data_IF_994769744400
#
_entry.id   IF_994769744400
#
_cell.length_a   1.000
_cell.length_b   1.000
_cell.length_c   1.000
_cell.angle_alpha   90.00
_cell.angle_beta   90.00
_cell.angle_gamma   90.00
#
_symmetry.space_group_name_H-M   'P 1'
#
loop_
_entity.id
_entity.type
_entity.pdbx_description
1 polymer ?
#
# COMPACT_ATOMS: atom_id res chain seq x y z
N UNK A 1 3.05 22.12 186.80
CA UNK A 1 3.20 20.98 188.03
C UNK A 1 4.10 20.54 188.13
N UNK A 2 5.39 20.67 188.62
CA UNK A 2 5.55 20.47 190.08
C UNK A 2 5.81 18.70 190.02
N UNK A 3 6.99 18.52 189.93
CA UNK A 3 7.60 17.22 190.88
C UNK A 3 9.01 17.40 190.96
N UNK A 4 9.46 17.83 192.45
CA UNK A 4 10.82 18.04 192.77
C UNK A 4 11.18 16.51 193.07
N UNK A 5 12.26 16.14 191.99
CA UNK A 5 13.20 14.95 192.15
C UNK A 5 14.62 15.42 192.82
N UNK A 6 14.14 16.24 194.08
CA UNK A 6 15.60 16.60 194.82
C UNK A 6 16.41 15.17 195.86
N UNK A 7 17.17 14.61 195.28
CA UNK A 7 17.59 13.62 195.49
C UNK A 7 18.34 13.31 197.26
N UNK A 8 17.77 12.63 197.97
CA UNK A 8 18.54 12.41 199.78
C UNK A 8 19.88 11.32 198.96
N UNK A 9 20.89 12.13 199.36
CA UNK A 9 21.99 12.27 199.09
C UNK A 9 22.70 11.83 200.33
N UNK A 10 23.58 10.39 200.59
CA UNK A 10 24.39 10.11 201.76
C UNK A 10 25.92 11.20 201.85
N UNK A 11 26.20 10.33 203.12
CA UNK A 11 27.07 11.52 203.82
C UNK A 11 28.39 11.40 202.82
N UNK A 12 28.72 10.49 202.68
CA UNK A 12 29.69 10.30 201.59
C UNK A 12 29.92 10.89 200.61
N UNK A 13 28.87 10.87 199.77
CA UNK A 13 28.64 11.10 198.51
C UNK A 13 28.69 13.15 198.52
N UNK A 14 28.34 13.51 199.85
CA UNK A 14 28.27 14.82 200.01
C UNK A 14 30.20 15.27 200.12
N UNK A 15 30.67 14.03 200.97
CA UNK A 15 32.16 14.72 201.16
C UNK A 15 32.93 14.33 199.78
N UNK A 16 32.83 13.26 199.02
CA UNK A 16 33.21 13.53 197.31
C UNK A 16 32.84 14.39 196.75
N UNK A 17 31.53 15.21 196.66
CA UNK A 17 30.97 16.19 195.37
C UNK A 17 32.31 17.59 196.40
N UNK A 18 32.08 17.57 197.70
CA UNK A 18 33.15 18.74 198.01
C UNK A 18 34.39 18.46 197.77
N UNK A 19 34.89 17.60 197.82
CA UNK A 19 36.48 17.48 197.65
C UNK A 19 36.86 17.15 195.91
N UNK A 20 35.58 16.81 194.77
CA UNK A 20 36.35 17.04 193.70
C UNK A 20 35.62 18.14 192.96
N UNK A 21 34.81 19.04 193.38
CA UNK A 21 34.04 19.94 192.40
C UNK A 21 34.35 21.18 193.20
N UNK A 22 34.26 21.48 194.97
CA UNK A 22 34.10 22.59 195.20
C UNK A 22 34.84 23.32 195.99
N UNK A 23 36.16 22.11 197.23
CA UNK A 23 37.11 22.24 197.93
C UNK A 23 38.19 23.07 197.09
N UNK A 24 39.13 23.77 197.74
CA UNK A 24 40.62 23.88 196.71
C UNK A 24 41.84 23.54 197.06
N UNK A 25 42.93 23.30 197.14
CA UNK A 25 43.77 22.81 198.38
C UNK A 25 43.80 22.31 199.20
N UNK A 26 44.90 22.53 200.43
CA UNK A 26 45.27 21.68 201.69
C UNK A 26 44.21 21.84 202.68
N UNK A 27 42.81 22.09 202.36
CA UNK A 27 41.69 22.72 202.96
C UNK A 27 40.48 20.73 202.68
N UNK A 28 41.35 20.08 201.29
CA UNK A 28 40.87 19.08 200.74
C UNK A 28 40.85 17.72 201.33
N UNK A 29 42.00 17.58 201.59
CA UNK A 29 42.61 16.70 202.32
C UNK A 29 42.12 16.36 203.83
N UNK A 30 42.04 17.33 204.56
CA UNK A 30 41.57 17.17 205.91
C UNK A 30 40.22 17.21 206.47
N UNK A 31 39.19 17.49 205.31
CA UNK A 31 37.98 17.52 205.09
C UNK A 31 36.76 15.99 205.03
N UNK A 32 36.52 15.42 206.53
CA UNK A 32 36.17 13.95 207.02
C UNK A 32 35.18 14.18 207.20
N UNK A 33 34.24 13.04 207.45
CA UNK A 33 33.07 13.05 207.63
C UNK A 33 32.73 13.29 209.34
N UNK A 34 33.85 13.71 210.01
CA UNK A 34 33.56 13.67 211.62
C UNK A 34 33.34 15.81 211.38
N UNK A 35 33.56 15.92 210.49
CA UNK A 35 32.94 17.42 210.44
C UNK A 35 31.59 17.86 209.92
N UNK A 36 30.80 16.99 210.05
CA UNK A 36 29.10 17.29 209.75
C UNK A 36 28.14 16.40 210.93
N UNK A 37 28.69 14.81 211.53
CA UNK A 37 28.41 14.48 212.06
C UNK A 37 28.59 13.76 213.49
N UNK A 38 27.75 13.89 214.68
CA UNK A 38 26.82 14.20 214.41
C UNK A 38 26.21 15.63 214.38
N UNK A 39 27.13 16.72 214.51
CA UNK A 39 26.78 18.03 214.63
C UNK A 39 27.87 18.34 214.13
N UNK A 40 27.38 19.55 212.98
CA UNK A 40 28.39 19.92 212.41
C UNK A 40 29.46 21.29 212.63
N UNK A 41 30.93 21.32 212.11
CA UNK A 41 31.58 22.37 213.08
C UNK A 41 31.23 24.00 211.98
N UNK A 42 31.23 24.85 212.74
CA UNK A 42 30.82 26.01 212.53
C UNK A 42 31.85 26.81 211.26
N UNK A 43 32.96 26.37 211.59
CA UNK A 43 34.11 26.48 210.92
C UNK A 43 34.19 26.30 209.49
N UNK A 44 33.72 24.49 209.04
CA UNK A 44 33.51 24.09 207.92
C UNK A 44 32.44 24.33 206.99
N UNK A 45 31.18 25.08 207.42
CA UNK A 45 29.90 25.86 206.95
C UNK A 45 30.58 27.20 206.38
N UNK A 46 31.53 27.92 206.76
CA UNK A 46 31.91 28.85 206.20
C UNK A 46 32.58 29.24 204.50
N UNK A 47 33.07 27.45 204.68
CA UNK A 47 34.45 27.84 203.61
C UNK A 47 33.26 27.20 202.71
N UNK A 48 32.29 26.60 202.61
CA UNK A 48 31.54 26.26 201.46
C UNK A 48 30.66 27.05 200.92
N UNK A 49 30.30 28.42 201.56
CA UNK A 49 29.88 29.62 201.33
C UNK A 49 30.04 30.23 200.26
N UNK A 50 31.54 30.46 200.54
CA UNK A 50 32.86 31.51 199.67
C UNK A 50 32.56 30.50 198.17
N UNK A 51 33.23 29.42 198.39
CA UNK A 51 33.08 28.56 196.76
C UNK A 51 31.96 28.69 195.84
N UNK A 52 30.88 28.17 197.05
CA UNK A 52 29.56 29.05 195.44
C UNK A 52 29.31 29.70 194.95
N UNK A 53 29.90 30.89 195.46
CA UNK A 53 29.53 32.38 195.09
C UNK A 53 30.28 32.40 193.64
N UNK A 54 31.72 31.93 193.64
CA UNK A 54 32.64 31.74 192.41
C UNK A 54 32.32 31.44 191.25
N UNK A 55 31.14 30.77 190.99
CA UNK A 55 31.11 29.79 190.18
C UNK A 55 29.71 30.27 189.18
N UNK A 56 29.16 31.24 189.54
CA UNK A 56 27.53 31.86 189.04
C UNK A 56 28.29 32.83 187.96
N UNK A 57 29.37 33.48 188.21
CA UNK A 57 29.65 34.82 187.19
C UNK A 57 30.46 33.87 185.88
N UNK A 58 30.99 32.91 186.01
CA UNK A 58 31.39 32.38 184.45
C UNK A 58 30.55 31.89 183.12
N UNK A 59 29.46 31.32 183.86
CA UNK A 59 28.77 30.64 182.58
C UNK A 59 27.97 31.73 181.71
N UNK A 60 27.62 33.06 182.19
CA UNK A 60 26.78 33.95 181.79
C UNK A 60 28.19 34.67 180.33
N UNK A 61 29.37 34.26 180.17
CA UNK A 61 29.54 35.08 178.96
C UNK A 61 30.00 34.15 178.02
N UNK A 62 30.26 33.06 178.35
CA UNK A 62 29.58 31.97 177.25
C UNK A 62 28.60 32.09 176.02
N UNK A 63 28.09 32.21 176.85
CA UNK A 63 26.36 31.77 175.68
C UNK A 63 25.89 33.18 174.76
N UNK A 64 26.60 34.50 175.02
CA UNK A 64 26.18 35.30 174.09
C UNK A 64 27.30 35.58 173.25
N UNK A 65 28.33 34.61 173.00
CA UNK A 65 29.39 34.18 172.02
C UNK A 65 29.00 33.37 170.88
N UNK A 66 28.12 32.68 171.09
CA UNK A 66 27.44 31.57 170.30
C UNK A 66 26.43 32.17 169.89
N UNK A 67 25.47 32.77 170.34
CA UNK A 67 24.42 33.76 169.78
C UNK A 67 24.54 34.45 168.38
N UNK A 68 26.05 35.00 168.28
CA UNK A 68 26.13 35.93 167.56
C UNK A 68 27.43 35.09 166.13
N UNK A 69 27.13 34.15 166.37
CA UNK A 69 28.20 33.25 165.99
C UNK A 69 26.64 32.81 164.43
N UNK A 70 25.36 32.39 164.65
CA UNK A 70 24.05 31.95 164.03
C UNK A 70 23.81 32.80 163.50
N UNK A 71 24.11 34.27 164.10
CA UNK A 71 23.37 35.49 163.41
C UNK A 71 23.90 35.44 161.83
N UNK A 72 25.57 35.25 161.62
CA UNK A 72 26.14 35.60 160.83
C UNK A 72 25.99 34.55 159.48
N UNK A 73 25.50 33.24 160.35
CA UNK A 73 25.80 32.20 159.05
C UNK A 73 24.20 32.25 158.21
N UNK A 74 23.15 32.89 159.02
CA UNK A 74 21.41 33.18 158.26
C UNK A 74 21.96 33.61 157.04
N UNK A 75 22.63 35.19 157.23
CA UNK A 75 22.62 36.01 156.40
C UNK A 75 23.59 35.72 155.20
N UNK A 76 24.54 34.73 155.24
CA UNK A 76 25.29 33.97 154.07
C UNK A 76 24.16 33.14 153.11
N UNK A 77 23.51 32.46 154.37
CA UNK A 77 22.70 31.50 153.22
C UNK A 77 21.49 32.04 152.80
N UNK A 78 20.87 33.26 153.43
CA UNK A 78 19.67 34.00 152.14
C UNK A 78 20.51 34.35 150.85
N UNK A 79 21.83 34.97 150.69
CA UNK A 79 22.43 35.48 149.87
C UNK A 79 22.74 34.55 148.86
N UNK A 80 23.27 32.86 149.08
CA UNK A 80 22.92 31.92 148.31
C UNK A 80 21.84 31.38 147.57
N UNK A 81 20.82 31.98 148.23
CA UNK A 81 19.10 31.30 147.38
C UNK A 81 18.97 32.40 146.35
N UNK A 82 19.20 33.59 146.87
CA UNK A 82 18.75 34.88 146.00
C UNK A 82 19.77 34.72 144.00
N UNK A 83 20.99 33.84 144.58
CA UNK A 83 21.91 33.49 142.76
C UNK A 83 21.33 32.29 142.39
N UNK A 84 20.87 31.32 143.16
CA UNK A 84 20.37 30.28 142.53
C UNK A 84 18.89 30.69 141.88
N UNK A 85 18.09 31.75 142.04
CA UNK A 85 16.86 31.46 141.36
C UNK A 85 16.14 32.58 140.23
N UNK A 86 17.50 33.38 140.13
CA UNK A 86 17.35 34.14 138.65
C UNK A 86 18.63 33.59 137.58
N UNK A 87 17.94 33.22 136.75
CA UNK A 87 18.75 32.40 135.39
C UNK A 87 19.87 33.04 134.68
N UNK A 88 20.77 33.61 134.06
CA UNK A 88 21.53 34.70 133.64
C UNK A 88 20.84 35.26 132.65
N UNK A 89 21.01 36.21 132.13
CA UNK A 89 19.99 37.24 130.89
C UNK A 89 21.39 36.72 129.79
N UNK A 90 22.26 35.99 130.02
CA UNK A 90 23.24 35.15 129.18
C UNK A 90 22.71 33.53 128.34
N UNK A 91 21.96 33.13 129.26
CA UNK A 91 21.31 31.81 129.20
C UNK A 91 20.10 32.00 128.31
N UNK A 92 19.25 33.25 128.59
CA UNK A 92 17.91 33.35 128.11
C UNK A 92 18.30 34.37 126.50
N UNK A 93 19.70 34.94 126.34
CA UNK A 93 19.68 35.33 125.04
C UNK A 93 20.35 33.81 124.05
N UNK A 94 21.07 32.89 124.61
CA UNK A 94 21.56 32.19 123.75
C UNK A 94 20.12 31.14 123.36
N UNK A 95 19.32 31.46 124.44
CA UNK A 95 18.00 30.30 123.73
C UNK A 95 17.11 31.26 122.60
N UNK A 96 17.36 32.45 122.80
CA UNK A 96 17.02 32.77 121.98
C UNK A 96 16.96 32.87 120.41
N UNK A 97 18.59 32.91 120.45
CA UNK A 97 19.87 32.93 119.17
C UNK A 97 19.21 31.45 118.67
N UNK A 98 19.35 30.20 119.49
CA UNK A 98 19.23 28.65 118.73
C UNK A 98 18.11 29.08 118.41
N UNK A 99 16.71 29.58 119.05
CA UNK A 99 15.17 29.33 118.52
C UNK A 99 15.17 30.16 116.93
N UNK A 100 16.06 31.84 116.93
CA UNK A 100 15.90 32.21 115.64
C UNK A 100 16.98 31.27 114.58
N UNK A 101 18.15 31.07 114.96
CA UNK A 101 19.01 29.99 113.97
C UNK A 101 18.31 28.58 113.37
N UNK A 102 17.09 28.21 114.47
CA UNK A 102 16.31 27.22 113.96
C UNK A 102 15.02 27.76 113.17
N UNK A 103 14.70 28.79 113.38
CA UNK A 103 13.79 29.54 112.62
C UNK A 103 14.06 30.24 111.10
N UNK A 104 15.30 30.00 110.92
CA UNK A 104 16.25 30.54 109.60
C UNK A 104 16.81 29.02 109.08
N UNK A 105 17.26 28.11 109.79
CA UNK A 105 17.24 26.63 109.10
C UNK A 105 15.59 26.32 108.66
N UNK A 106 14.91 26.76 109.19
CA UNK A 106 13.48 26.29 108.70
C UNK A 106 13.37 26.85 107.07
N UNK A 107 13.60 27.78 107.67
CA UNK A 107 13.01 28.86 106.43
C UNK A 107 13.92 28.42 105.17
N UNK A 108 15.13 28.23 105.24
CA UNK A 108 15.87 28.07 104.15
C UNK A 108 15.67 26.42 103.56
N UNK A 109 15.57 25.38 104.44
CA UNK A 109 14.97 24.02 104.22
C UNK A 109 13.82 23.69 103.16
N UNK A 110 12.38 25.08 103.71
CA UNK A 110 11.27 25.47 102.94
C UNK A 110 11.60 26.03 101.61
N UNK A 111 12.83 27.02 101.07
CA UNK A 111 12.98 27.62 100.24
C UNK A 111 13.80 26.49 99.14
N UNK A 112 14.75 25.63 99.70
CA UNK A 112 15.18 24.75 99.14
C UNK A 112 14.70 23.49 98.35
N UNK A 113 13.74 23.40 99.27
CA UNK A 113 12.53 22.55 98.75
C UNK A 113 11.49 22.74 97.64
N UNK A 114 11.29 24.30 97.57
CA UNK A 114 10.78 25.16 96.42
C UNK A 114 11.72 24.83 95.24
N UNK A 115 12.42 25.04 95.58
CA UNK A 115 13.57 25.46 94.68
C UNK A 115 13.74 24.11 93.65
N UNK A 116 14.15 22.85 94.53
CA UNK A 116 14.11 21.43 93.79
C UNK A 116 12.79 21.68 93.24
N UNK A 117 11.72 21.60 93.13
CA UNK A 117 10.51 21.05 92.82
C UNK A 117 10.28 22.05 91.50
N UNK A 118 10.88 23.41 91.37
CA UNK A 118 10.42 24.55 90.37
C UNK A 118 11.48 23.43 89.40
N UNK A 119 12.64 22.78 89.84
CA UNK A 119 13.84 22.70 89.00
C UNK A 119 13.24 21.06 88.36
N UNK A 120 12.83 20.70 89.13
CA UNK A 120 12.15 19.17 88.57
C UNK A 120 11.59 19.00 87.75
N UNK A 121 10.36 20.33 87.97
CA UNK A 121 9.16 20.80 87.13
C UNK A 121 10.23 21.17 85.85
N UNK A 122 10.68 22.18 86.00
CA UNK A 122 11.70 22.30 84.51
C UNK A 122 12.45 21.19 83.92
N UNK A 123 12.93 20.28 84.39
CA UNK A 123 13.21 18.75 84.05
C UNK A 123 12.51 17.88 83.38
N UNK A 124 10.90 17.90 83.86
CA UNK A 124 9.80 17.11 83.26
C UNK A 124 9.50 18.29 81.86
N UNK A 125 9.58 19.21 81.84
CA UNK A 125 9.20 20.11 80.41
C UNK A 125 10.83 19.90 79.55
N UNK A 126 11.97 19.75 79.64
CA UNK A 126 12.99 19.36 79.29
C UNK A 126 12.36 18.15 78.58
N UNK A 127 12.14 17.14 79.31
CA UNK A 127 11.77 15.51 79.02
C UNK A 127 11.23 15.64 78.10
N UNK A 128 10.00 16.05 78.20
CA UNK A 128 8.58 16.64 77.22
C UNK A 128 9.23 16.97 75.80
N UNK A 129 10.10 17.98 76.14
CA UNK A 129 10.32 18.66 74.84
C UNK A 129 11.33 17.77 73.72
N UNK A 130 12.10 17.04 75.03
CA UNK A 130 12.96 15.86 73.89
C UNK A 130 12.05 15.13 73.19
N UNK A 131 11.46 14.85 74.16
CA UNK A 131 10.48 13.65 73.69
C UNK A 131 9.88 13.84 72.25
N UNK A 132 9.69 15.00 72.21
CA UNK A 132 8.53 15.89 71.03
C UNK A 132 9.66 15.49 69.81
N UNK A 133 11.20 16.18 70.26
CA UNK A 133 12.01 16.55 69.09
C UNK A 133 12.12 15.36 68.60
N UNK A 134 12.61 14.11 69.08
CA UNK A 134 12.83 12.59 69.11
C UNK A 134 12.00 12.34 68.02
N UNK A 135 10.63 12.31 68.46
CA UNK A 135 9.38 12.27 67.34
C UNK A 135 9.06 12.90 66.27
N UNK A 136 9.02 14.00 66.24
CA UNK A 136 9.52 14.66 65.17
C UNK A 136 10.63 14.37 63.99
N UNK A 137 11.88 14.87 64.70
CA UNK A 137 12.97 13.75 64.06
C UNK A 137 12.82 12.42 63.18
N UNK A 138 12.40 11.31 63.98
CA UNK A 138 11.64 10.22 63.48
C UNK A 138 10.53 10.40 62.33
N UNK A 139 9.61 11.10 62.41
CA UNK A 139 8.76 11.32 61.67
C UNK A 139 9.37 12.04 59.90
N UNK A 140 10.58 12.88 60.23
CA UNK A 140 11.41 13.10 58.83
C UNK A 140 12.00 12.32 59.07
N UNK A 141 12.51 11.52 59.41
CA UNK A 141 13.51 10.42 58.42
C UNK A 141 12.64 9.41 57.68
N UNK A 142 11.24 8.91 58.59
CA UNK A 142 10.58 8.33 57.30
C UNK A 142 10.15 9.09 56.13
N UNK A 143 9.74 10.35 56.36
CA UNK A 143 9.44 11.18 55.04
C UNK A 143 10.39 11.34 54.03
N UNK A 144 11.62 11.23 54.61
CA UNK A 144 12.78 11.73 54.07
C UNK A 144 12.76 10.02 53.26
N UNK A 145 12.71 8.91 53.60
CA UNK A 145 12.77 7.41 53.08
C UNK A 145 11.68 7.05 52.02
N UNK A 146 10.69 8.05 52.33
CA UNK A 146 9.29 7.64 51.22
C UNK A 146 9.66 8.53 50.11
N UNK A 147 10.19 10.03 50.25
CA UNK A 147 10.60 10.65 49.29
C UNK A 147 11.78 10.17 48.26
N UNK A 148 13.00 9.30 48.95
CA UNK A 148 13.67 8.73 48.19
C UNK A 148 13.65 7.92 46.94
N UNK A 149 12.27 7.09 47.80
CA UNK A 149 11.09 5.62 47.28
C UNK A 149 10.89 6.66 45.84
N UNK A 150 10.36 7.60 46.11
CA UNK A 150 9.44 8.48 45.18
C UNK A 150 10.45 8.83 44.22
N UNK A 151 11.70 9.13 43.81
CA UNK A 151 12.60 9.75 43.40
C UNK A 151 13.22 8.46 42.65
N UNK A 152 13.24 7.46 43.24
CA UNK A 152 13.79 6.26 42.77
C UNK A 152 13.00 5.96 41.71
N UNK A 153 11.65 5.81 41.70
CA UNK A 153 10.39 5.20 40.88
C UNK A 153 10.33 6.07 39.88
N UNK A 154 10.32 7.58 40.04
CA UNK A 154 10.19 8.56 39.31
C UNK A 154 11.50 8.32 38.33
N UNK A 155 12.61 8.17 38.33
CA UNK A 155 14.01 8.19 38.01
C UNK A 155 13.95 7.30 37.07
N UNK A 156 13.45 5.98 37.34
CA UNK A 156 13.43 4.54 36.15
C UNK A 156 11.88 5.07 35.33
N UNK A 157 11.09 5.69 35.77
CA UNK A 157 10.17 5.96 34.34
C UNK A 157 10.64 7.03 33.61
N UNK A 158 11.38 7.90 34.01
CA UNK A 158 11.75 9.21 33.31
C UNK A 158 13.29 8.32 32.17
N UNK A 159 13.89 7.00 32.37
CA UNK A 159 14.53 6.55 32.21
C UNK A 159 14.12 5.85 30.69
N UNK A 160 12.87 4.64 31.19
CA UNK A 160 12.37 3.89 30.45
C UNK A 160 11.45 4.18 29.28
N UNK A 161 10.39 5.85 29.53
CA UNK A 161 10.13 6.48 28.60
C UNK A 161 10.63 7.03 27.18
N UNK A 162 11.85 7.56 27.16
CA UNK A 162 13.16 7.35 26.41
C UNK A 162 13.37 6.11 25.78
N UNK A 163 13.66 5.32 26.47
CA UNK A 163 14.09 4.25 25.62
C UNK A 163 12.68 3.35 25.05
N UNK A 164 11.38 3.29 25.27
CA UNK A 164 10.67 3.15 24.60
C UNK A 164 10.08 3.42 23.44
N UNK A 165 10.65 5.32 23.45
CA UNK A 165 10.29 6.28 22.47
C UNK A 165 11.36 6.02 21.06
N UNK A 166 12.36 5.64 21.72
CA UNK A 166 13.46 5.17 20.82
C UNK A 166 13.41 3.64 20.38
N UNK A 167 12.26 2.56 20.83
CA UNK A 167 11.91 1.25 20.36
C UNK A 167 11.00 1.46 18.98
N UNK A 168 10.29 2.66 19.90
CA UNK A 168 9.13 3.36 18.22
C UNK A 168 9.87 3.43 17.28
N UNK A 169 10.26 4.65 17.34
CA UNK A 169 11.41 5.08 16.07
C UNK A 169 12.05 4.32 15.25
N UNK A 170 12.79 3.24 16.46
CA UNK A 170 13.39 2.19 15.68
C UNK A 170 12.46 1.40 14.23
N UNK A 171 11.29 0.97 15.29
CA UNK A 171 9.94 0.31 14.54
C UNK A 171 9.76 1.09 13.39
N UNK A 172 9.54 2.78 13.29
CA UNK A 172 9.04 3.81 12.48
C UNK A 172 10.05 3.79 11.07
N UNK A 173 11.05 3.60 11.30
CA UNK A 173 12.81 3.89 10.48
C UNK A 173 12.07 2.20 9.68
N UNK A 174 12.15 1.26 10.48
CA UNK A 174 12.31 0.12 9.74
C UNK A 174 10.98 -0.32 8.46
N UNK A 175 10.05 0.41 9.59
CA UNK A 175 8.62 0.38 8.47
C UNK A 175 8.77 1.30 7.34
N UNK A 176 9.42 2.57 7.58
CA UNK A 176 9.50 3.26 5.81
C UNK A 176 10.27 2.56 5.43
N UNK A 177 11.58 2.27 5.67
CA UNK A 177 12.60 1.21 5.27
C UNK A 177 11.73 0.22 4.02
N UNK A 178 10.94 -0.51 5.01
CA UNK A 178 10.12 -1.44 4.10
C UNK A 178 9.11 -1.02 3.07
N UNK A 179 8.47 0.09 3.46
CA UNK A 179 7.64 0.85 2.22
C UNK A 179 8.53 1.03 1.58
N UNK A 180 9.78 1.72 1.65
CA UNK A 180 10.30 1.88 0.27
C UNK A 180 11.08 1.21 -0.57
N UNK A 181 11.05 -0.29 -0.36
CA UNK A 181 11.82 -1.07 -0.92
C UNK A 181 10.71 -1.58 -1.47
N UNK A 182 9.38 -1.65 -0.94
CA UNK A 182 7.90 -2.11 -1.77
C UNK A 182 7.84 -1.20 -2.52
N UNK A 183 8.00 -0.14 -2.78
CA UNK A 183 7.65 0.84 -3.34
C UNK A 183 8.45 0.64 -4.97
N UNK A 184 9.88 0.83 -4.49
CA UNK A 184 10.93 0.53 -5.76
C UNK A 184 10.35 -1.05 -6.46
N UNK A 185 9.86 -2.17 -5.64
CA UNK A 185 9.92 -3.38 -6.15
C UNK A 185 8.73 -3.28 -7.38
N UNK A 186 7.43 -2.33 -6.58
CA UNK A 186 6.45 -1.91 -7.48
C UNK A 186 6.56 -1.35 -8.50
N UNK A 187 7.47 -0.37 -8.62
CA UNK A 187 7.71 0.37 -9.45
C UNK A 187 8.62 -0.13 -11.14
N UNK A 188 9.37 -1.30 -10.44
CA UNK A 188 10.61 -2.31 -11.29
C UNK A 188 8.79 -2.90 -12.44
N UNK A 189 8.07 -3.68 -11.27
CA UNK A 189 7.10 -4.63 -11.97
C UNK A 189 5.72 -3.60 -13.06
N UNK A 190 5.84 -2.52 -12.72
CA UNK A 190 5.15 -1.55 -13.58
C UNK A 190 5.95 -1.33 -14.97
N UNK A 191 7.18 -0.78 -14.68
CA UNK A 191 8.05 -0.63 -15.88
C UNK A 191 8.30 -2.23 -16.64
N UNK A 192 7.97 -3.52 -15.96
CA UNK A 192 8.07 -4.52 -16.59
C UNK A 192 6.94 -5.06 -17.41
N UNK A 193 5.66 -4.43 -16.97
CA UNK A 193 4.41 -4.97 -17.26
C UNK A 193 4.11 -3.59 -18.77
N UNK A 194 4.55 -2.84 -18.33
CA UNK A 194 4.20 -1.44 -19.87
C UNK A 194 5.15 -2.02 -20.89
N UNK A 195 6.68 -2.79 -20.42
CA UNK A 195 7.45 -3.33 -21.54
C UNK A 195 6.27 -4.34 -22.08
N UNK A 196 6.14 -5.12 -21.51
CA UNK A 196 4.89 -6.24 -21.88
C UNK A 196 3.71 -5.81 -22.88
N UNK A 197 3.07 -4.77 -22.35
CA UNK A 197 2.18 -4.33 -23.37
C UNK A 197 2.80 -3.65 -24.41
N UNK A 198 3.78 -2.81 -24.59
CA UNK A 198 4.40 -2.52 -25.80
C UNK A 198 4.63 -3.70 -26.44
N UNK A 199 5.26 -4.67 -26.29
CA UNK A 199 4.78 -5.61 -26.94
C UNK A 199 4.17 -6.62 -27.39
N UNK A 200 3.10 -6.27 -27.12
CA UNK A 200 1.71 -7.05 -27.22
C UNK A 200 0.76 -5.76 -28.17
N UNK A 201 1.04 -4.81 -27.97
CA UNK A 201 0.45 -3.45 -28.76
C UNK A 201 0.92 -3.67 -30.31
N UNK A 202 2.67 -3.74 -30.16
CA UNK A 202 3.02 -4.20 -31.51
C UNK A 202 3.18 -5.28 -32.37
N UNK A 203 2.20 -6.53 -32.02
CA UNK A 203 2.40 -7.77 -32.59
C UNK A 203 0.85 -7.71 -33.01
N UNK A 204 0.05 -6.66 -31.93
CA UNK A 204 -1.59 -6.65 -32.75
C UNK A 204 -1.49 -6.10 -34.20
N UNK A 205 -0.33 -4.83 -34.16
CA UNK A 205 -0.44 -4.08 -35.34
C UNK A 205 0.31 -5.28 -36.63
N UNK A 206 0.80 -5.70 -36.63
CA UNK A 206 1.58 -7.18 -37.00
C UNK A 206 0.35 -7.87 -37.52
N UNK A 207 -0.25 -8.44 -36.63
CA UNK A 207 -1.31 -9.37 -36.67
C UNK A 207 -2.53 -8.46 -37.57
N UNK A 208 -2.62 -7.36 -37.66
CA UNK A 208 -3.83 -6.82 -38.63
C UNK A 208 -3.00 -6.33 -39.94
N UNK A 209 -1.51 -5.95 -40.06
CA UNK A 209 -1.40 -6.36 -41.21
C UNK A 209 -1.39 -7.28 -41.90
N UNK A 210 -1.37 -8.80 -41.61
CA UNK A 210 -1.06 -9.79 -41.87
C UNK A 210 -2.84 -9.99 -42.18
N UNK A 211 -3.92 -9.86 -41.86
CA UNK A 211 -5.34 -9.93 -41.87
C UNK A 211 -5.22 -9.13 -42.99
N UNK A 212 -5.07 -7.85 -43.23
CA UNK A 212 -5.32 -7.25 -44.88
C UNK A 212 -4.56 -7.65 -45.53
N UNK A 213 -3.04 -8.72 -45.81
CA UNK A 213 -2.53 -9.10 -46.62
C UNK A 213 -3.16 -10.22 -47.40
N UNK A 214 -3.74 -11.43 -46.62
CA UNK A 214 -4.96 -12.69 -46.31
C UNK A 214 -5.82 -11.87 -47.12
N UNK A 215 -6.37 -10.45 -47.12
CA UNK A 215 -7.87 -10.47 -47.47
C UNK A 215 -7.81 -9.91 -49.18
N UNK A 216 -6.46 -9.51 -49.46
CA UNK A 216 -5.81 -8.92 -50.80
C UNK A 216 -5.76 -10.30 -51.44
N UNK A 217 -4.65 -11.16 -50.46
CA UNK A 217 -5.05 -12.76 -51.37
C UNK A 217 -6.21 -13.25 -51.81
N UNK A 218 -7.40 -13.37 -50.97
CA UNK A 218 -8.11 -13.71 -50.91
C UNK A 218 -8.86 -13.54 -52.28
N UNK A 219 -8.87 -11.80 -52.26
CA UNK A 219 -9.68 -11.33 -53.40
C UNK A 219 -8.30 -11.42 -54.82
N UNK A 220 -7.68 -11.46 -54.74
CA UNK A 220 -6.69 -11.62 -56.26
C UNK A 220 -6.95 -13.39 -56.69
N UNK A 221 -7.44 -14.05 -55.55
CA UNK A 221 -7.77 -15.75 -55.73
C UNK A 221 -8.95 -15.88 -56.48
N UNK A 222 -9.75 -15.37 -56.28
CA UNK A 222 -11.03 -14.90 -56.58
C UNK A 222 -11.30 -14.10 -57.96
N UNK A 223 -10.33 -13.59 -58.22
CA UNK A 223 -10.42 -12.70 -59.75
C UNK A 223 -9.58 -13.85 -61.17
N UNK A 224 -8.48 -14.65 -60.15
CA UNK A 224 -8.22 -15.75 -60.87
C UNK A 224 -8.88 -16.77 -61.48
N UNK A 225 -9.82 -17.34 -60.47
CA UNK A 225 -10.61 -17.95 -60.66
C UNK A 225 -12.01 -17.73 -61.47
N UNK A 226 -12.03 -16.46 -61.50
CA UNK A 226 -13.17 -16.03 -62.56
C UNK A 226 -12.37 -16.05 -64.18
N UNK A 227 -11.64 -15.38 -63.91
CA UNK A 227 -10.12 -15.54 -65.42
C UNK A 227 -10.12 -17.17 -65.84
N UNK A 228 -10.06 -18.11 -65.11
CA UNK A 228 -10.01 -19.34 -64.92
C UNK A 228 -11.45 -19.60 -65.63
N UNK A 229 -12.56 -19.61 -65.16
CA UNK A 229 -13.91 -20.25 -65.51
C UNK A 229 -14.05 -19.32 -67.13
N UNK A 230 -13.70 -17.99 -67.26
CA UNK A 230 -13.68 -17.63 -68.54
C UNK A 230 -13.23 -18.31 -69.82
N UNK A 231 -11.92 -18.74 -69.41
CA UNK A 231 -11.03 -19.28 -69.97
C UNK A 231 -11.60 -20.93 -70.28
N UNK A 232 -12.04 -21.43 -69.78
CA UNK A 232 -12.84 -22.85 -69.85
C UNK A 232 -13.98 -22.95 -70.84
N UNK A 233 -14.63 -21.59 -70.54
CA UNK A 233 -15.63 -21.13 -71.48
C UNK A 233 -15.26 -20.54 -73.09
N UNK A 234 -14.68 -19.79 -72.91
CA UNK A 234 -13.39 -20.06 -74.56
C UNK A 234 -13.13 -21.27 -75.13
N UNK A 235 -12.08 -21.61 -74.28
CA UNK A 235 -11.71 -23.22 -74.70
C UNK A 235 -12.92 -23.98 -75.24
N UNK A 236 -14.52 -24.03 -74.60
CA UNK A 236 -15.55 -25.01 -75.00
C UNK A 236 -15.74 -24.52 -76.58
N UNK A 237 -16.07 -23.06 -76.49
CA UNK A 237 -16.27 -22.37 -77.68
C UNK A 237 -15.89 -22.66 -78.86
N UNK A 238 -14.00 -22.64 -78.46
CA UNK A 238 -13.63 -22.41 -79.40
C UNK A 238 -13.40 -24.34 -80.26
N UNK A 239 -13.19 -25.57 -79.64
CA UNK A 239 -14.22 -26.64 -79.85
C UNK A 239 -14.88 -27.32 -80.59
N UNK A 240 -16.06 -26.49 -80.02
CA UNK A 240 -17.24 -26.50 -81.09
C UNK A 240 -17.08 -25.94 -82.36
N UNK A 241 -16.09 -24.58 -82.44
CA UNK A 241 -16.29 -23.85 -84.26
C UNK A 241 -15.48 -24.66 -84.54
N UNK A 242 -13.55 -25.46 -84.34
CA UNK A 242 -13.32 -26.01 -84.36
C UNK A 242 -14.11 -27.06 -84.93
N UNK A 243 -15.26 -27.79 -84.46
CA UNK A 243 -15.83 -29.03 -84.92
C UNK A 243 -16.75 -28.54 -86.09
N UNK A 244 -17.38 -27.83 -86.07
CA UNK A 244 -18.30 -26.70 -87.20
C UNK A 244 -17.22 -26.69 -88.71
N UNK A 245 -16.19 -25.98 -87.84
CA UNK A 245 -15.15 -26.01 -89.21
C UNK A 245 -15.16 -26.89 -90.31
N UNK A 246 -14.60 -28.11 -89.67
CA UNK A 246 -14.26 -29.56 -90.13
C UNK A 246 -15.62 -29.91 -90.57
N UNK A 247 -16.90 -29.76 -90.01
CA UNK A 247 -18.28 -30.25 -90.95
C UNK A 247 -18.28 -29.58 -92.20
N UNK A 248 -18.13 -28.28 -92.14
CA UNK A 248 -18.17 -27.17 -93.66
C UNK A 248 -16.64 -27.64 -94.62
N UNK A 249 -15.83 -28.15 -94.20
CA UNK A 249 -15.07 -28.67 -94.74
C UNK A 249 -15.34 -30.12 -95.84
N UNK A 250 -15.91 -30.90 -94.85
CA UNK A 250 -16.50 -32.43 -95.27
C UNK A 250 -17.64 -31.65 -96.15
N UNK A 251 -18.35 -31.02 -95.87
CA UNK A 251 -19.48 -30.30 -96.85
C UNK A 251 -19.48 -29.84 -98.54
N UNK A 252 -18.22 -28.71 -98.53
CA UNK A 252 -17.73 -28.63 -99.31
C UNK A 252 -16.93 -29.12 -100.54
N UNK A 253 -16.17 -30.50 -99.95
CA UNK A 253 -15.31 -31.24 -100.52
C UNK A 253 -16.60 -32.31 -101.12
N UNK A 254 -17.89 -32.44 -100.25
CA UNK A 254 -18.92 -33.19 -101.52
C UNK A 254 -19.73 -32.25 -102.43
N UNK A 255 -20.06 -30.78 -102.31
CA UNK A 255 -20.08 -30.53 -103.09
C UNK A 255 -19.35 -29.90 -104.56
N UNK A 256 -18.02 -29.74 -103.98
CA UNK A 256 -16.95 -29.93 -105.50
C UNK A 256 -17.43 -30.98 -105.96
N UNK A 257 -17.05 -32.33 -105.54
CA UNK A 257 -17.67 -33.32 -106.13
C UNK A 257 -18.45 -33.89 -107.08
N UNK A 258 -19.89 -32.81 -106.33
CA UNK A 258 -21.06 -33.16 -106.90
C UNK A 258 -20.62 -32.12 -108.46
N UNK A 259 -20.16 -30.95 -108.29
CA UNK A 259 -20.46 -30.36 -109.44
C UNK A 259 -19.10 -30.44 -110.38
N UNK A 260 -18.05 -31.67 -109.97
CA UNK A 260 -17.20 -32.20 -110.54
C UNK A 260 -17.73 -32.72 -111.92
N UNK A 261 -19.14 -34.34 -111.29
CA UNK A 261 -20.02 -35.01 -111.91
C UNK A 261 -20.74 -34.50 -112.98
N UNK A 262 -21.28 -32.45 -112.35
CA UNK A 262 -22.37 -32.37 -113.79
C UNK A 262 -21.37 -31.81 -114.43
N UNK A 263 -20.46 -30.99 -114.55
CA UNK A 263 -19.50 -30.56 -114.88
C UNK A 263 -18.98 -31.60 -116.65
N UNK A 264 -18.32 -33.24 -115.76
CA UNK A 264 -18.30 -34.21 -116.58
C UNK A 264 -19.54 -34.31 -117.56
N UNK A 265 -20.81 -34.55 -117.21
CA UNK A 265 -21.66 -35.02 -117.43
C UNK A 265 -22.25 -34.02 -118.80
N UNK A 266 -22.06 -32.63 -118.49
CA UNK A 266 -22.19 -31.48 -119.51
C UNK A 266 -21.74 -31.74 -120.68
N UNK A 267 -19.86 -31.47 -120.11
CA UNK A 267 -19.03 -31.99 -121.30
C UNK A 267 -19.05 -33.20 -122.11
N UNK A 268 -19.42 -34.32 -121.49
CA UNK A 268 -19.85 -35.17 -122.81
C UNK A 268 -21.47 -34.82 -123.51
N UNK A 269 -21.97 -34.40 -123.00
CA UNK A 269 -23.31 -33.67 -124.06
C UNK A 269 -23.05 -33.08 -125.11
N UNK A 270 -22.22 -32.19 -124.58
CA UNK A 270 -21.54 -31.20 -125.35
C UNK A 270 -21.03 -31.66 -126.37
N UNK A 271 -19.99 -32.46 -126.40
CA UNK A 271 -19.33 -33.37 -127.14
C UNK A 271 -20.01 -34.00 -128.79
N UNK A 272 -21.52 -34.99 -127.34
CA UNK A 272 -22.24 -35.27 -128.23
C UNK A 272 -23.43 -34.76 -128.92
N UNK A 273 -23.44 -33.33 -128.83
CA UNK A 273 -23.97 -32.67 -129.39
C UNK A 273 -23.22 -31.88 -129.92
N UNK A 274 -21.99 -31.69 -130.78
CA UNK A 274 -21.11 -31.00 -131.63
C UNK A 274 -20.88 -31.85 -132.26
N UNK A 275 -20.89 -33.23 -132.46
CA UNK A 275 -20.68 -34.71 -133.31
C UNK A 275 -21.61 -34.44 -133.81
N UNK A 276 -22.84 -34.87 -133.33
CA UNK A 276 -24.67 -34.42 -134.32
C UNK A 276 -24.40 -33.25 -135.29
N UNK A 277 -23.78 -31.81 -134.84
CA UNK A 277 -23.86 -31.06 -135.84
C UNK A 277 -23.30 -30.89 -136.92
N UNK A 278 -21.49 -31.36 -136.41
CA UNK A 278 -20.51 -31.60 -137.31
C UNK A 278 -21.69 -32.61 -138.43
N UNK A 279 -21.95 -33.83 -138.40
CA UNK A 279 -21.95 -34.81 -139.22
C UNK A 279 -23.07 -34.36 -139.98
N UNK A 280 -24.10 -33.17 -139.36
CA UNK A 280 -25.23 -32.87 -140.61
C UNK A 280 -24.91 -31.62 -141.22
N UNK A 281 -23.88 -31.16 -140.60
CA UNK A 281 -23.13 -30.02 -141.67
C UNK A 281 -22.32 -30.61 -142.80
N UNK A 282 -21.96 -31.91 -142.56
CA UNK A 282 -20.83 -32.53 -143.03
C UNK A 282 -22.10 -33.10 -144.91
N UNK A 283 -22.77 -33.60 -144.15
CA UNK A 283 -23.79 -34.07 -145.12
C UNK A 283 -24.29 -33.16 -145.91
N UNK A 284 -24.89 -32.06 -145.29
CA UNK A 284 -25.38 -30.43 -146.10
C UNK A 284 -24.20 -30.07 -147.26
N UNK A 285 -23.10 -30.11 -146.38
CA UNK A 285 -21.81 -29.91 -147.27
C UNK A 285 -21.69 -30.90 -148.95
N UNK A 286 -21.76 -32.48 -148.58
CA UNK A 286 -22.15 -33.09 -149.60
C UNK A 286 -23.20 -33.12 -150.29
N UNK A 287 -24.26 -32.85 -149.86
CA UNK A 287 -25.65 -32.81 -150.47
C UNK A 287 -25.41 -31.15 -152.20
N UNK A 288 -24.81 -29.95 -151.37
CA UNK A 288 -24.45 -28.87 -151.91
C UNK A 288 -23.58 -29.10 -152.92
N UNK A 289 -22.07 -29.84 -152.67
CA UNK A 289 -21.14 -30.31 -153.69
C UNK A 289 -21.81 -31.29 -154.58
N UNK A 290 -23.01 -32.15 -154.41
CA UNK A 290 -23.54 -33.14 -155.56
C UNK A 290 -24.28 -31.86 -156.17
N UNK A 291 -24.82 -30.73 -156.18
CA UNK A 291 -25.91 -29.90 -156.56
C UNK A 291 -25.20 -29.00 -157.40
N UNK A 292 -23.78 -28.84 -156.89
CA UNK A 292 -23.14 -28.30 -157.92
C UNK A 292 -22.43 -28.48 -159.21
N UNK A 293 -22.26 -29.71 -158.74
CA UNK A 293 -21.80 -31.23 -159.76
C UNK A 293 -22.83 -31.31 -160.67
N UNK A 294 -24.20 -31.22 -160.37
CA UNK A 294 -25.17 -31.20 -161.02
C UNK A 294 -25.46 -30.01 -162.19
N UNK A 295 -25.30 -28.44 -160.85
CA UNK A 295 -25.31 -27.48 -161.58
C UNK A 295 -24.47 -27.48 -163.07
N UNK A 296 -23.08 -27.88 -162.87
CA UNK A 296 -21.80 -27.54 -163.69
C UNK A 296 -22.61 -28.60 -164.85
N UNK A 297 -23.09 -29.74 -164.94
CA UNK A 297 -22.97 -30.82 -165.84
C UNK A 297 -24.54 -29.74 -166.51
N UNK A 298 -25.29 -29.30 -165.85
CA UNK A 298 -26.40 -28.66 -166.67
C UNK A 298 -26.13 -27.72 -167.94
N UNK A 299 -25.55 -26.64 -166.91
CA UNK A 299 -24.45 -25.56 -168.04
C UNK A 299 -23.53 -26.31 -168.91
N UNK A 300 -23.08 -27.17 -169.22
CA UNK A 300 -22.25 -27.78 -170.07
C UNK A 300 -23.13 -28.67 -171.09
N UNK A 301 -24.48 -28.74 -170.37
CA UNK A 301 -25.74 -29.19 -171.46
C UNK A 301 -26.07 -28.42 -171.99
N UNK A 302 -26.43 -27.09 -171.29
CA UNK A 302 -26.88 -25.88 -172.14
C UNK A 302 -26.17 -24.97 -172.75
N UNK A 303 -24.46 -25.21 -172.86
CA UNK A 303 -23.89 -24.79 -174.01
C UNK A 303 -23.76 -25.28 -175.11
N UNK A 304 -23.83 -26.53 -175.17
CA UNK A 304 -23.95 -27.79 -176.33
C UNK A 304 -25.48 -27.17 -176.69
N UNK A 305 -26.17 -27.73 -175.66
CA UNK A 305 -27.99 -26.84 -176.60
C UNK A 305 -27.67 -25.89 -177.58
N UNK A 306 -27.07 -24.68 -176.85
CA UNK A 306 -26.89 -23.47 -177.20
C UNK A 306 -26.00 -22.95 -178.72
N UNK A 307 -24.86 -24.23 -178.86
CA UNK A 307 -24.16 -24.85 -179.66
C UNK A 307 -25.47 -25.35 -180.90
N UNK A 308 -25.69 -26.17 -180.52
CA UNK A 308 -26.67 -27.34 -181.56
C UNK A 308 -27.94 -26.24 -182.20
N UNK A 309 -28.05 -25.45 -181.33
CA UNK A 309 -29.28 -24.50 -181.51
C UNK A 309 -28.72 -23.37 -182.96
N UNK A 310 -27.76 -22.75 -182.73
CA UNK A 310 -27.08 -21.62 -183.39
C UNK A 310 -26.68 -22.68 -184.55
N UNK A 311 -26.01 -23.65 -184.86
CA UNK A 311 -25.67 -24.62 -186.13
C UNK A 311 -27.41 -24.35 -186.48
N UNK A 312 -28.06 -24.66 -185.93
CA UNK A 312 -29.21 -25.33 -186.37
C UNK A 312 -30.16 -23.67 -187.33
N UNK A 313 -29.93 -23.20 -186.65
CA UNK A 313 -30.00 -21.40 -187.04
C UNK A 313 -28.98 -21.32 -188.34
N UNK A 314 -28.08 -21.15 -188.59
CA UNK A 314 -27.24 -21.08 -189.62
C UNK A 314 -27.69 -21.91 -191.06
N UNK A 315 -27.79 -23.60 -190.17
CA UNK A 315 -28.61 -24.38 -191.41
C UNK A 315 -29.68 -23.93 -192.23
N UNK A 316 -30.65 -23.28 -191.03
CA UNK A 316 -32.27 -23.17 -191.61
C UNK A 316 -31.99 -21.78 -192.34
N UNK A 317 -30.44 -20.57 -192.42
CA UNK A 317 -30.38 -19.39 -192.95
C UNK A 317 -29.67 -19.87 -194.37
N UNK A 318 -29.38 -21.03 -194.24
CA UNK A 318 -28.56 -21.69 -195.67
C UNK A 318 -29.51 -22.59 -196.58
N UNK A 319 -30.61 -23.26 -195.72
CA UNK A 319 -31.92 -23.26 -196.84
C UNK A 319 -32.89 -22.52 -197.21
N UNK A 320 -32.81 -21.15 -196.40
CA UNK A 320 -33.67 -20.27 -196.82
C UNK A 320 -33.29 -19.44 -198.27
N UNK A 321 -31.53 -19.37 -198.08
CA UNK A 321 -30.88 -18.69 -199.14
C UNK A 321 -30.94 -19.94 -200.25
N UNK A 322 -30.42 -20.95 -200.47
CA UNK A 322 -30.87 -21.48 -201.19
C UNK A 322 -32.33 -21.76 -201.98
N UNK A 323 -33.30 -21.74 -201.13
CA UNK A 323 -34.71 -21.53 -201.55
C UNK A 323 -34.63 -19.72 -202.56
N UNK A 324 -34.40 -18.90 -201.79
CA UNK A 324 -34.48 -17.92 -202.40
C UNK A 324 -34.14 -17.74 -203.61
N UNK A 325 -32.50 -18.64 -203.86
CA UNK A 325 -31.69 -18.35 -205.30
C UNK A 325 -32.50 -19.35 -206.36
N UNK A 326 -33.11 -20.89 -205.93
CA UNK A 326 -33.93 -21.75 -206.01
C UNK A 326 -35.14 -20.53 -207.14
N UNK A 327 -35.55 -20.14 -206.20
CA UNK A 327 -37.20 -19.01 -206.72
C UNK A 327 -36.64 -18.05 -207.94
N UNK A 328 -35.32 -17.57 -207.86
CA UNK A 328 -34.80 -16.57 -208.89
C UNK A 328 -34.58 -17.30 -209.81
N UNK A 329 -33.81 -18.49 -209.99
CA UNK A 329 -33.61 -19.45 -211.13
C UNK A 329 -34.88 -20.04 -211.66
N UNK A 330 -36.05 -19.88 -210.84
CA UNK A 330 -37.56 -20.54 -211.33
C UNK A 330 -37.96 -18.83 -211.88
N UNK A 331 -37.98 -18.35 -211.09
CA UNK A 331 -38.20 -16.77 -212.25
C UNK A 331 -37.67 -16.35 -213.47
N UNK A 332 -36.40 -16.64 -213.50
CA UNK A 332 -35.66 -16.74 -214.79
C UNK A 332 -35.85 -17.82 -215.68
N UNK A 333 -36.53 -19.16 -215.42
CA UNK A 333 -36.94 -20.33 -216.51
C UNK A 333 -38.08 -19.60 -216.64
N UNK A 334 -38.74 -19.13 -216.14
CA UNK A 334 -40.56 -18.95 -216.31
C UNK A 334 -40.16 -17.71 -217.39
N UNK A 335 -39.49 -16.65 -217.11
CA UNK A 335 -38.74 -15.22 -217.84
C UNK A 335 -38.61 -16.13 -219.19
N UNK A 336 -37.54 -17.16 -219.57
CA UNK A 336 -37.44 -17.35 -220.35
C UNK A 336 -38.38 -18.48 -221.25
N UNK A 337 -39.20 -19.05 -220.42
CA UNK A 337 -40.49 -19.60 -221.49
C UNK A 337 -41.60 -19.02 -221.67
N UNK A 338 -41.81 -17.68 -220.57
CA UNK A 338 -43.06 -16.57 -221.77
C UNK A 338 -42.00 -15.69 -222.40
N UNK A 339 -40.59 -15.95 -222.53
CA UNK A 339 -40.09 -15.17 -224.00
C UNK A 339 -40.01 -16.32 -225.27
N UNK A 340 -39.76 -17.41 -224.93
CA UNK A 340 -40.08 -18.51 -225.97
C UNK A 340 -41.32 -18.63 -226.60
N UNK A 341 -42.61 -18.23 -225.36
CA UNK A 341 -43.80 -18.72 -225.56
C UNK A 341 -44.46 -17.25 -226.43
N UNK A 342 -44.27 -16.25 -226.21
CA UNK A 342 -44.14 -14.85 -227.01
C UNK A 342 -43.54 -14.70 -228.25
N UNK A 343 -42.26 -15.16 -228.70
CA UNK A 343 -41.72 -15.60 -229.53
C UNK A 343 -42.16 -16.50 -230.66
N UNK A 344 -43.00 -17.73 -230.28
CA UNK A 344 -43.85 -18.70 -230.81
C UNK A 344 -45.35 -17.75 -231.01
N UNK A 345 -45.90 -17.39 -230.53
CA UNK A 345 -46.83 -15.84 -230.60
C UNK A 345 -46.95 -15.42 -231.89
N UNK A 346 -45.57 -15.13 -231.75
CA UNK A 346 -45.22 -13.89 -233.32
C UNK A 346 -44.76 -14.49 -234.67
N UNK A 347 -44.19 -15.85 -234.28
CA UNK A 347 -44.30 -16.55 -235.12
C UNK A 347 -45.64 -17.30 -235.78
N UNK A 348 -46.43 -17.61 -234.88
CA UNK A 348 -47.80 -18.01 -235.65
C UNK A 348 -48.85 -16.56 -235.94
N UNK A 349 -48.48 -15.42 -235.22
CA UNK A 349 -48.84 -14.27 -235.87
C UNK A 349 -48.50 -13.91 -237.22
N UNK A 350 -47.20 -14.20 -237.58
CA UNK A 350 -46.61 -14.16 -238.72
C UNK A 350 -46.97 -15.29 -240.19
N UNK A 351 -47.43 -16.55 -239.45
CA UNK A 351 -47.51 -17.56 -240.34
C UNK A 351 -49.32 -17.15 -240.34
N UNK A 352 -49.80 -16.32 -239.54
CA UNK A 352 -51.39 -15.97 -239.95
C UNK A 352 -51.13 -15.07 -241.42
N UNK A 353 -50.01 -14.31 -240.84
CA UNK A 353 -50.44 -12.77 -242.05
C UNK A 353 -49.74 -13.62 -243.32
N UNK A 354 -48.86 -14.57 -243.69
CA UNK A 354 -48.36 -14.82 -244.72
C UNK A 354 -49.57 -15.61 -245.72
N UNK A 355 -50.74 -16.36 -244.90
CA UNK A 355 -51.45 -17.07 -244.93
C UNK A 355 -52.56 -16.20 -245.98
N UNK A 356 -52.71 -14.48 -245.56
CA UNK A 356 -53.70 -13.93 -246.35
C UNK A 356 -53.29 -13.45 -247.63
N UNK A 357 -52.19 -13.40 -247.83
CA UNK A 357 -51.70 -12.58 -248.91
C UNK A 357 -50.94 -13.69 -250.21
N UNK A 358 -51.82 -15.00 -250.26
CA UNK A 358 -51.90 -15.92 -251.32
C UNK A 358 -53.23 -16.01 -251.65
N UNK A 359 -54.21 -15.10 -251.59
CA UNK A 359 -55.14 -14.99 -252.36
C UNK A 359 -55.92 -13.20 -252.24
#
# INVERSE_FOLDING_TARGET
>A
MTENTFPVYTADMIVSFYRTEVLVGQEAKHFTKSDFTPVPKVTTLSNIVKSFNGNCYCCQRADMDKLQAYTRGNLEAEKKIEMLTTIPPEQQAEADELAAALSELQATTMHEYQEVNAENDSIAEWKTKIAEKTQKLAQVKVDVSSLKEDIGRLKSQIVESPEELKSQMEKMRENVKNIKNSIEETDERVVEMQNMVQGETHCEAENQQMYNLLQDLESSMNNAKQRQEKYQELMAQYEKKQKELKNVFIEEGQLKRARDKKLDKECKQNIRRQKKREMKEQHVQDVFRQCNQMHQKREEMADKIQEITGEMQQLKAKIKSLRDVCNEETAIAQALFDTMYTSMDELHKRIDMHIMEAS
#
